data_IF_637290911425
#
_entry.id   IF_637290911425
#
_cell.length_a   1.000
_cell.length_b   1.000
_cell.length_c   1.000
_cell.angle_alpha   90.00
_cell.angle_beta   90.00
_cell.angle_gamma   90.00
#
_symmetry.space_group_name_H-M   'P 1'
#
loop_
_entity.id
_entity.type
_entity.pdbx_description
1 polymer ?
#
# COMPACT_ATOMS: atom_id res chain seq x y z
N UNK A 1 57.47 -22.12 32.34
CA UNK A 1 55.81 -22.14 32.65
C UNK A 1 55.07 -20.82 31.74
N UNK A 2 55.69 -19.46 31.85
CA UNK A 2 55.12 -18.35 31.46
C UNK A 2 55.00 -18.00 29.88
N UNK A 3 55.85 -19.48 28.96
CA UNK A 3 55.47 -18.85 27.85
C UNK A 3 54.52 -19.65 26.81
N UNK A 4 54.68 -20.97 27.82
CA UNK A 4 53.46 -21.85 27.38
C UNK A 4 51.92 -21.22 27.46
N UNK A 5 51.59 -20.66 28.43
CA UNK A 5 50.66 -19.74 29.18
C UNK A 5 50.43 -18.37 27.86
N UNK A 6 51.50 -17.55 27.55
CA UNK A 6 51.20 -16.43 26.81
C UNK A 6 50.63 -17.22 25.51
N UNK A 7 51.70 -18.35 25.13
CA UNK A 7 51.10 -18.35 23.75
C UNK A 7 49.41 -19.24 23.80
N UNK A 8 48.66 -19.79 24.84
CA UNK A 8 47.80 -19.39 25.22
C UNK A 8 46.35 -19.50 24.96
N UNK A 9 47.16 -17.42 25.64
CA UNK A 9 46.19 -16.38 25.96
C UNK A 9 46.43 -16.22 24.64
N UNK A 10 47.75 -15.85 23.83
CA UNK A 10 47.66 -15.66 22.20
C UNK A 10 46.19 -16.10 21.38
N UNK A 11 46.39 -17.61 21.63
CA UNK A 11 45.59 -18.64 20.35
C UNK A 11 44.26 -18.06 21.11
N UNK A 12 43.70 -17.86 22.42
CA UNK A 12 42.49 -17.13 22.96
C UNK A 12 42.12 -16.07 22.54
N UNK A 13 42.75 -14.84 22.29
CA UNK A 13 42.69 -13.65 21.83
C UNK A 13 42.76 -13.56 20.54
N UNK A 14 43.44 -14.17 19.60
CA UNK A 14 43.26 -14.58 18.24
C UNK A 14 41.67 -15.08 17.42
N UNK A 15 41.44 -16.05 18.34
CA UNK A 15 40.34 -16.77 18.20
C UNK A 15 38.86 -15.96 18.38
N UNK A 16 38.88 -15.07 19.78
CA UNK A 16 38.19 -14.03 20.19
C UNK A 16 38.05 -12.72 19.08
N UNK A 17 39.11 -12.65 18.67
CA UNK A 17 39.27 -11.32 17.67
C UNK A 17 38.49 -11.74 15.84
N UNK A 18 38.43 -13.23 15.86
CA UNK A 18 38.34 -13.86 15.04
C UNK A 18 37.18 -14.00 15.06
N UNK A 19 36.09 -14.44 15.86
CA UNK A 19 34.79 -14.03 16.33
C UNK A 19 34.36 -13.47 16.33
N UNK A 20 34.54 -12.17 16.56
CA UNK A 20 34.22 -10.95 16.64
C UNK A 20 34.20 -10.57 15.41
N UNK A 21 35.11 -10.62 14.32
CA UNK A 21 34.96 -10.32 13.24
C UNK A 21 34.20 -10.80 12.01
N UNK A 22 34.01 -12.30 12.26
CA UNK A 22 32.97 -13.05 11.75
C UNK A 22 31.90 -12.33 11.83
N UNK A 23 31.64 -12.48 13.11
CA UNK A 23 29.95 -11.74 13.64
C UNK A 23 29.81 -10.48 13.07
N UNK A 24 30.39 -9.21 12.80
CA UNK A 24 30.87 -8.49 12.31
C UNK A 24 30.20 -8.14 11.12
N UNK A 25 31.27 -8.78 10.02
CA UNK A 25 31.08 -9.16 8.84
C UNK A 25 30.15 -9.79 8.46
N UNK A 26 29.28 -10.94 9.33
CA UNK A 26 27.99 -11.21 8.78
C UNK A 26 27.15 -10.29 9.00
N UNK A 27 26.99 -9.74 10.49
CA UNK A 27 25.84 -8.92 10.68
C UNK A 27 25.94 -7.40 9.20
N UNK A 28 27.03 -7.18 9.20
CA UNK A 28 27.44 -6.10 7.91
C UNK A 28 26.44 -6.62 6.31
N UNK A 29 27.20 -8.08 6.43
CA UNK A 29 26.33 -8.67 5.15
C UNK A 29 24.50 -8.64 5.00
N UNK A 30 24.43 -8.90 6.41
CA UNK A 30 22.99 -8.84 6.33
C UNK A 30 22.21 -7.86 6.09
N UNK A 31 22.53 -6.62 6.92
CA UNK A 31 21.81 -5.31 6.96
C UNK A 31 22.48 -5.19 5.15
N UNK A 32 22.91 -5.00 4.41
CA UNK A 32 23.38 -4.67 3.21
C UNK A 32 22.28 -5.57 2.10
N UNK A 33 22.29 -6.53 2.28
CA UNK A 33 21.29 -7.58 1.30
C UNK A 33 19.76 -6.98 2.00
N UNK A 34 19.49 -6.80 3.00
CA UNK A 34 18.12 -5.97 3.49
C UNK A 34 17.56 -4.76 2.79
N UNK A 35 18.87 -4.42 3.03
CA UNK A 35 18.80 -2.76 2.12
C UNK A 35 18.55 -2.48 0.67
N UNK A 36 18.97 -3.71 0.01
CA UNK A 36 19.11 -3.97 -1.35
C UNK A 36 17.73 -4.59 -1.67
N UNK A 37 17.11 -5.33 -0.70
CA UNK A 37 15.85 -5.75 -1.26
C UNK A 37 14.54 -4.95 -1.14
N UNK A 38 14.83 -3.99 -0.03
CA UNK A 38 13.68 -3.57 0.57
C UNK A 38 13.84 -1.91 -0.83
N UNK A 39 15.22 -1.82 -1.07
CA UNK A 39 15.37 -1.02 -2.36
C UNK A 39 14.22 -1.62 -3.33
N UNK A 40 14.59 -3.17 -4.14
CA UNK A 40 13.87 -3.27 -4.91
C UNK A 40 12.65 -3.52 -4.91
N UNK A 41 11.54 -3.93 -3.69
CA UNK A 41 10.82 -3.86 -3.15
C UNK A 41 9.86 -2.48 -3.71
N UNK A 42 10.55 -1.17 -3.54
CA UNK A 42 9.72 0.26 -3.41
C UNK A 42 10.13 0.39 -4.75
N UNK A 43 11.02 -0.09 -5.94
CA UNK A 43 10.71 -0.11 -7.36
C UNK A 43 9.63 -0.61 -8.02
N UNK A 44 9.35 -1.94 -7.47
CA UNK A 44 8.58 -2.78 -7.90
C UNK A 44 7.25 -2.22 -7.45
N UNK A 45 6.96 -2.06 -6.48
CA UNK A 45 5.71 -0.87 -5.55
C UNK A 45 5.29 0.42 -6.81
N UNK A 46 6.40 0.73 -7.07
CA UNK A 46 6.58 2.38 -7.94
C UNK A 46 5.68 1.64 -9.46
N UNK A 47 6.23 0.59 -9.56
CA UNK A 47 5.94 0.07 -10.88
C UNK A 47 4.03 -0.24 -10.95
N UNK A 48 3.60 -1.23 -9.80
CA UNK A 48 2.40 -1.57 -9.86
C UNK A 48 1.68 -0.32 -9.75
N UNK A 49 2.19 0.66 -8.91
CA UNK A 49 1.20 1.77 -8.28
C UNK A 49 1.35 2.95 -9.47
N UNK A 50 2.00 3.14 -10.36
CA UNK A 50 1.70 3.24 -11.65
C UNK A 50 0.75 3.16 -12.52
N UNK A 51 0.77 1.68 -12.55
CA UNK A 51 -0.28 1.02 -13.46
C UNK A 51 -1.66 0.90 -13.04
N UNK A 52 -1.75 0.81 -11.59
CA UNK A 52 -2.89 0.50 -10.79
C UNK A 52 -3.63 2.57 -11.02
N UNK A 53 -2.94 3.17 -10.61
CA UNK A 53 -3.61 4.68 -10.82
C UNK A 53 -3.54 5.07 -12.39
N UNK A 54 -2.70 4.52 -13.43
CA UNK A 54 -3.58 4.66 -14.96
C UNK A 54 -4.89 4.12 -14.92
N UNK A 55 -4.75 2.59 -14.38
CA UNK A 55 -5.78 2.05 -14.42
C UNK A 55 -7.80 2.03 -14.05
N UNK A 56 -6.92 3.09 -12.49
CA UNK A 56 -8.47 3.67 -12.06
C UNK A 56 -8.83 4.67 -12.71
N UNK A 57 -7.96 5.57 -13.40
CA UNK A 57 -8.37 6.85 -14.70
C UNK A 57 -8.86 5.88 -15.73
N UNK A 58 -9.38 5.35 -16.02
CA UNK A 58 -10.03 4.32 -17.13
C UNK A 58 -11.52 3.96 -17.19
N UNK A 59 -12.35 4.15 -18.03
CA UNK A 59 -13.70 3.64 -17.46
C UNK A 59 -13.40 1.35 -18.12
N UNK A 60 -13.13 1.09 -17.37
CA UNK A 60 -12.65 -0.56 -17.65
C UNK A 60 -14.44 -1.59 -17.37
N UNK A 61 -14.90 -1.54 -18.09
CA UNK A 61 -16.55 -2.55 -18.48
C UNK A 61 -16.36 -3.84 -18.44
N UNK A 62 -15.03 -4.26 -18.56
CA UNK A 62 -14.52 -5.79 -19.13
C UNK A 62 -14.51 -6.70 -16.90
N UNK A 63 -15.02 -7.38 -16.66
CA UNK A 63 -14.97 -8.10 -15.40
C UNK A 63 -13.72 -8.87 -15.31
N UNK A 64 -12.95 -9.18 -16.00
CA UNK A 64 -12.09 -10.05 -15.74
C UNK A 64 -10.52 -9.13 -15.72
N UNK A 65 -10.82 -7.78 -16.36
CA UNK A 65 -9.81 -6.37 -16.19
C UNK A 65 -10.02 -5.94 -14.86
N UNK A 66 -11.12 -5.88 -14.18
CA UNK A 66 -11.52 -5.47 -12.80
C UNK A 66 -11.01 -6.14 -12.09
N UNK A 67 -11.32 -7.75 -12.22
CA UNK A 67 -10.46 -8.68 -11.34
C UNK A 67 -9.25 -8.62 -11.81
N UNK A 68 -8.45 -8.13 -12.50
CA UNK A 68 -6.91 -8.37 -12.62
C UNK A 68 -6.42 -7.38 -12.25
N UNK A 69 -7.05 -5.68 -11.79
CA UNK A 69 -6.97 -4.52 -11.32
C UNK A 69 -6.78 -4.98 -9.83
N UNK A 70 -8.41 -5.62 -9.48
CA UNK A 70 -8.19 -6.12 -7.76
C UNK A 70 -7.10 -7.05 -7.18
N UNK A 71 -6.35 -7.95 -8.04
CA UNK A 71 -5.03 -8.56 -7.96
C UNK A 71 -3.85 -7.46 -7.71
N UNK A 72 -3.67 -6.68 -8.36
CA UNK A 72 -2.74 -5.50 -8.78
C UNK A 72 -2.52 -4.83 -7.20
N UNK A 73 -3.89 -4.19 -6.79
CA UNK A 73 -4.04 -3.63 -6.13
C UNK A 73 -4.10 -4.43 -4.61
N UNK A 74 -4.47 -5.59 -4.70
CA UNK A 74 -4.01 -5.96 -3.42
C UNK A 74 -2.38 -6.62 -3.22
N UNK A 75 -2.08 -6.61 -3.88
CA UNK A 75 -0.43 -7.08 -3.72
C UNK A 75 0.52 -5.78 -3.76
N UNK A 76 -0.15 -4.06 -4.64
CA UNK A 76 0.34 -3.12 -4.18
C UNK A 76 0.02 -2.66 -2.62
N UNK A 77 -1.01 -3.05 -2.06
CA UNK A 77 -1.45 -3.03 -0.51
C UNK A 77 -0.53 -3.75 0.57
N UNK A 78 -0.25 -5.08 -0.23
CA UNK A 78 0.82 -5.87 0.61
C UNK A 78 2.16 -5.06 0.72
N UNK A 79 2.39 -5.06 -0.60
CA UNK A 79 4.14 -4.02 -0.29
C UNK A 79 3.74 -3.02 0.65
N UNK A 80 2.99 -1.93 0.33
CA UNK A 80 3.23 -0.94 1.61
C UNK A 80 3.27 -1.11 2.52
N UNK A 81 2.11 -2.44 2.76
CA UNK A 81 2.25 -2.93 4.71
C UNK A 81 3.17 -3.54 5.18
N UNK A 82 4.20 -4.15 4.15
CA UNK A 82 5.87 -4.48 4.16
C UNK A 82 6.35 -3.74 4.52
N UNK A 83 6.75 -2.82 3.60
CA UNK A 83 7.45 -1.42 4.05
C UNK A 83 7.34 -0.66 4.78
N UNK A 84 5.75 -0.58 5.71
CA UNK A 84 5.39 0.30 6.93
C UNK A 84 6.13 -0.71 8.13
N UNK A 85 6.24 -1.95 8.21
CA UNK A 85 6.78 -2.72 9.15
C UNK A 85 8.40 -2.38 9.14
N UNK A 86 9.12 -2.10 7.83
CA UNK A 86 10.35 -1.97 8.13
C UNK A 86 10.73 -0.37 8.54
N UNK A 87 10.18 0.44 8.30
CA UNK A 87 9.79 1.80 8.38
C UNK A 87 10.37 2.05 9.94
N UNK A 88 8.53 1.58 10.15
CA UNK A 88 8.68 1.92 11.83
C UNK A 88 9.70 1.28 12.64
N UNK A 89 10.44 0.02 11.95
CA UNK A 89 11.28 -0.27 13.05
C UNK A 89 12.92 0.36 12.52
N UNK A 90 13.03 1.24 11.64
CA UNK A 90 13.91 1.91 11.35
C UNK A 90 13.59 3.38 12.48
N UNK A 91 12.69 3.75 12.41
CA UNK A 91 12.44 4.70 13.66
C UNK A 91 12.45 4.53 14.69
N UNK A 92 11.94 3.29 15.30
CA UNK A 92 11.91 2.73 16.86
C UNK A 92 13.92 2.64 17.42
N UNK A 93 14.45 2.55 16.47
CA UNK A 93 16.15 2.13 16.60
C UNK A 93 16.83 3.74 17.58
N UNK A 94 16.21 4.90 16.63
CA UNK A 94 16.87 5.92 16.96
C UNK A 94 15.75 6.80 18.37
N UNK A 95 14.50 6.37 19.09
CA UNK A 95 14.05 6.02 19.81
C UNK A 95 14.88 5.92 21.44
N UNK A 96 16.08 5.81 21.51
CA UNK A 96 16.76 5.68 22.60
C UNK A 96 17.20 6.96 23.47
N UNK A 97 16.95 8.22 22.76
CA UNK A 97 17.21 9.69 24.02
C UNK A 97 16.36 10.34 23.77
N UNK A 98 15.40 10.78 24.57
CA UNK A 98 14.09 11.80 24.93
C UNK A 98 12.76 11.53 24.91
N UNK A 99 12.19 11.26 26.09
CA UNK A 99 10.86 11.01 26.05
C UNK A 99 9.49 12.61 25.91
N UNK A 100 8.93 12.02 24.92
CA UNK A 100 7.15 13.05 25.44
C UNK A 100 6.50 12.41 24.37
N UNK A 101 5.94 11.35 24.27
CA UNK A 101 4.65 11.17 23.24
C UNK A 101 3.59 10.56 24.40
N UNK A 102 2.62 11.89 24.81
CA UNK A 102 1.10 11.92 25.30
C UNK A 102 0.85 12.06 23.65
N UNK A 103 -0.44 11.17 23.40
CA UNK A 103 -0.96 10.71 22.52
C UNK A 103 -1.81 12.26 22.33
N UNK A 104 -1.74 13.37 21.03
CA UNK A 104 -2.66 14.55 21.20
C UNK A 104 -4.04 14.00 20.61
N UNK A 105 -4.66 14.43 21.20
CA UNK A 105 -6.18 13.89 20.70
C UNK A 105 -6.73 14.53 19.76
N UNK A 106 -6.06 15.55 19.20
CA UNK A 106 -6.66 16.46 18.25
C UNK A 106 -6.41 16.23 16.51
N UNK A 107 -5.62 15.06 16.57
CA UNK A 107 -5.03 14.55 14.89
C UNK A 107 -5.32 13.29 14.09
N UNK A 108 -6.42 13.03 14.26
CA UNK A 108 -6.82 11.58 13.28
C UNK A 108 -5.63 10.71 12.58
N UNK A 109 -4.83 11.89 11.80
CA UNK A 109 -3.71 11.19 11.20
C UNK A 109 -2.59 10.97 11.81
N UNK A 110 -2.28 11.32 12.96
CA UNK A 110 -1.58 10.74 14.07
C UNK A 110 -1.99 9.48 15.01
N UNK A 111 -2.91 8.92 14.51
CA UNK A 111 -3.40 7.74 15.26
C UNK A 111 -3.15 6.53 14.61
N UNK A 112 -2.31 5.90 15.23
CA UNK A 112 -1.46 4.48 15.62
C UNK A 112 -1.15 3.88 14.24
N UNK A 113 0.42 4.03 14.21
CA UNK A 113 1.02 2.99 13.90
C UNK A 113 0.97 1.69 15.04
N UNK A 114 0.49 0.80 15.19
CA UNK A 114 0.80 0.07 16.41
C UNK A 114 1.97 -1.25 16.00
N UNK A 115 3.02 -0.36 15.63
CA UNK A 115 4.17 -1.46 15.97
C UNK A 115 4.23 -2.47 16.97
N UNK A 116 3.20 -3.71 16.23
CA UNK A 116 3.96 -4.94 17.91
C UNK A 116 5.26 -5.01 17.56
N UNK A 117 5.97 -4.23 18.63
CA UNK A 117 7.42 -5.15 18.47
C UNK A 117 7.59 -6.82 19.39
N UNK A 118 7.16 -7.63 17.84
CA UNK A 118 7.83 -8.84 18.22
C UNK A 118 9.03 -8.79 17.32
N UNK A 119 10.09 -9.19 18.56
CA UNK A 119 11.57 -9.19 17.96
C UNK A 119 11.48 -10.74 16.93
N UNK A 120 11.20 -10.60 15.87
CA UNK A 120 10.82 -11.83 14.86
C UNK A 120 12.03 -11.72 13.89
N UNK A 121 12.83 -10.95 13.85
CA UNK A 121 13.66 -10.41 12.20
C UNK A 121 13.32 -11.17 11.31
N UNK A 122 13.88 -12.73 11.56
CA UNK A 122 14.13 -13.81 10.59
C UNK A 122 12.45 -14.11 10.35
N UNK A 123 11.14 -13.95 10.91
CA UNK A 123 9.93 -14.33 10.24
C UNK A 123 9.48 -12.61 9.08
N UNK A 124 9.97 -11.66 9.91
CA UNK A 124 10.04 -10.31 8.46
C UNK A 124 10.93 -10.30 7.76
N UNK A 125 12.43 -10.96 7.52
CA UNK A 125 12.82 -11.14 6.43
C UNK A 125 12.68 -12.06 5.61
N UNK A 126 11.69 -13.30 6.01
CA UNK A 126 10.61 -13.91 5.19
C UNK A 126 9.57 -13.85 4.96
N UNK A 127 8.90 -12.37 5.23
CA UNK A 127 8.07 -12.24 4.65
C UNK A 127 8.12 -11.31 3.24
N UNK A 128 9.09 -10.60 3.64
CA UNK A 128 10.09 -9.27 2.68
C UNK A 128 10.43 -10.31 1.32
N UNK A 129 10.91 -11.37 1.54
CA UNK A 129 11.04 -12.41 0.59
C UNK A 129 9.88 -12.89 -0.09
N UNK A 130 9.04 -12.82 0.38
CA UNK A 130 7.87 -14.06 0.23
C UNK A 130 7.14 -12.46 -0.71
N UNK A 131 6.77 -11.10 -0.23
CA UNK A 131 5.98 -10.12 -0.91
C UNK A 131 7.25 -9.80 -1.96
N UNK A 132 8.29 -9.67 -2.00
CA UNK A 132 9.17 -9.50 -3.37
C UNK A 132 9.00 -10.42 -4.57
N UNK A 133 9.14 -11.65 -3.87
CA UNK A 133 8.76 -12.96 -5.06
C UNK A 133 7.07 -12.83 -5.64
N UNK A 134 6.59 -12.46 -4.75
CA UNK A 134 4.79 -11.89 -5.17
C UNK A 134 4.86 -11.01 -6.17
N UNK A 135 5.31 -10.01 -6.15
CA UNK A 135 5.22 -8.73 -6.93
C UNK A 135 5.82 -8.84 -8.21
N UNK A 136 7.44 -9.43 -7.74
CA UNK A 136 8.12 -9.77 -9.36
C UNK A 136 7.13 -10.64 -10.50
N UNK A 137 6.82 -11.85 -9.62
CA UNK A 137 5.41 -12.59 -10.76
C UNK A 137 4.46 -12.01 -11.19
N UNK A 138 3.80 -10.56 -10.23
CA UNK A 138 2.74 -10.30 -10.72
C UNK A 138 3.08 -9.00 -11.43
N UNK A 139 4.39 -8.91 -11.59
CA UNK A 139 4.79 -7.44 -12.70
C UNK A 139 5.49 -7.95 -13.61
N UNK A 140 5.42 -9.16 -14.11
CA UNK A 140 5.69 -10.07 -14.88
C UNK A 140 4.65 -10.29 -15.91
N UNK A 141 3.16 -10.34 -15.08
CA UNK A 141 2.09 -10.67 -15.75
C UNK A 141 0.95 -9.40 -16.25
N UNK A 142 1.61 -8.28 -15.87
CA UNK A 142 0.62 -6.75 -16.00
C UNK A 142 1.06 -6.56 -17.30
N UNK A 143 1.80 -7.31 -18.13
CA UNK A 143 2.26 -6.19 -19.79
C UNK A 143 0.72 -6.59 -20.40
N UNK A 144 0.37 -8.05 -20.18
CA UNK A 144 -0.88 -8.22 -21.32
C UNK A 144 -2.09 -7.54 -20.76
N UNK A 145 -1.96 -6.80 -19.31
CA UNK A 145 -3.10 -6.34 -18.34
C UNK A 145 -2.81 -4.79 -19.25
N UNK A 146 -1.61 -4.19 -19.23
CA UNK A 146 -1.38 -2.53 -19.60
C UNK A 146 -1.67 -3.04 -21.33
N UNK A 147 -1.17 -3.54 -22.26
CA UNK A 147 -2.06 -3.85 -23.71
C UNK A 147 -3.53 -3.13 -23.66
N UNK A 148 -4.11 -4.24 -22.70
CA UNK A 148 -5.16 -4.15 -22.93
C UNK A 148 -6.10 -3.18 -22.30
N UNK A 149 -5.25 -2.68 -21.23
CA UNK A 149 -5.73 -1.12 -20.54
C UNK A 149 -5.89 0.08 -21.37
N UNK A 150 -4.96 -0.35 -22.54
CA UNK A 150 -5.05 0.98 -23.53
C UNK A 150 -6.75 1.29 -24.44
N UNK A 151 -7.08 0.11 -24.36
CA UNK A 151 -8.48 0.28 -25.27
C UNK A 151 -9.72 0.81 -24.55
N UNK A 152 -9.64 0.84 -23.37
CA UNK A 152 -10.28 1.28 -22.61
C UNK A 152 -10.74 2.88 -22.65
N UNK A 153 -11.47 3.83 -22.49
CA UNK A 153 -11.14 5.45 -22.73
C UNK A 153 -11.17 6.15 -21.00
N UNK A 154 -10.08 7.12 -21.33
CA UNK A 154 -9.99 7.61 -19.97
C UNK A 154 -10.98 8.49 -19.11
N UNK A 155 -10.93 8.09 -17.78
CA UNK A 155 -12.24 8.78 -17.22
C UNK A 155 -11.98 10.82 -17.94
N UNK A 156 -12.85 11.16 -17.92
CA UNK A 156 -12.07 12.47 -18.40
C UNK A 156 -12.62 13.36 -17.09
N UNK A 157 -11.51 13.72 -16.23
CA UNK A 157 -10.96 14.57 -14.98
C UNK A 157 -11.81 16.05 -15.48
N UNK A 158 -12.90 16.34 -16.29
CA UNK A 158 -12.63 17.98 -16.74
C UNK A 158 -12.47 18.37 -15.27
N UNK A 159 -10.82 19.30 -15.88
CA UNK A 159 -10.72 20.21 -14.28
C UNK A 159 -12.46 21.11 -13.79
N UNK A 160 -12.73 21.16 -12.89
CA UNK A 160 -14.09 21.30 -12.84
C UNK A 160 -14.44 22.83 -12.90
N UNK A 161 -15.62 22.70 -14.04
CA UNK A 161 -16.12 23.40 -13.92
C UNK A 161 -16.12 24.77 -13.17
N UNK A 162 -15.06 25.81 -12.46
CA UNK A 162 -14.98 26.38 -11.32
C UNK A 162 -16.13 27.19 -11.11
N UNK A 163 -17.21 27.16 -11.16
CA UNK A 163 -18.14 27.77 -11.57
C UNK A 163 -19.44 27.08 -10.38
N UNK A 164 -18.81 25.85 -10.08
CA UNK A 164 -20.10 25.26 -8.43
C UNK A 164 -19.66 25.42 -7.34
N UNK A 165 -20.20 26.18 -6.70
CA UNK A 165 -19.69 26.47 -5.33
C UNK A 165 -19.19 25.43 -4.53
N UNK A 166 -17.81 26.00 -3.80
CA UNK A 166 -16.70 24.80 -2.98
C UNK A 166 -17.37 24.13 -1.63
N UNK A 167 -18.89 24.84 -1.07
CA UNK A 167 -19.38 24.11 -0.27
C UNK A 167 -19.93 23.12 -0.06
N UNK A 168 -20.24 22.22 -1.21
CA UNK A 168 -21.21 21.19 -1.28
C UNK A 168 -20.34 19.61 -2.25
N UNK A 169 -18.86 19.63 -1.93
CA UNK A 169 -18.43 18.36 -2.15
C UNK A 169 -18.31 17.20 -0.99
N UNK A 170 -19.52 16.30 -2.15
CA UNK A 170 -19.22 15.09 -1.53
C UNK A 170 -18.52 14.01 -1.96
N UNK A 171 -17.53 13.84 -1.25
CA UNK A 171 -16.31 12.93 -1.33
C UNK A 171 -16.85 11.44 -1.17
N UNK A 172 -16.40 10.67 -1.61
CA UNK A 172 -16.24 9.02 -1.70
C UNK A 172 -17.83 8.39 -1.96
N UNK A 173 -18.48 9.25 -2.80
CA UNK A 173 -19.62 8.37 -3.14
C UNK A 173 -20.21 7.83 -4.36
N UNK A 174 -18.63 7.56 -5.18
CA UNK A 174 -18.50 7.19 -6.29
C UNK A 174 -19.99 6.14 -6.64
N UNK A 175 -20.12 5.00 -6.36
CA UNK A 175 -20.53 4.29 -5.89
C UNK A 175 -22.32 4.04 -5.98
N UNK A 176 -22.35 5.44 -5.35
CA UNK A 176 -23.90 6.18 -5.16
C UNK A 176 -24.19 6.88 -6.34
N UNK A 177 -23.48 7.24 -6.60
CA UNK A 177 -23.61 8.24 -7.98
C UNK A 177 -23.61 7.57 -9.19
N UNK A 178 -23.27 6.14 -9.42
CA UNK A 178 -23.67 5.35 -10.25
C UNK A 178 -25.02 4.69 -10.63
N UNK A 179 -25.37 4.34 -9.07
CA UNK A 179 -26.51 3.61 -8.48
C UNK A 179 -27.33 5.01 -9.62
N UNK A 180 -27.50 6.28 -8.99
CA UNK A 180 -28.31 7.03 -8.96
C UNK A 180 -28.55 7.06 -10.90
N UNK A 181 -27.18 7.41 -11.35
CA UNK A 181 -27.11 7.63 -12.74
C UNK A 181 -27.80 6.63 -13.60
N UNK A 182 -27.56 5.12 -13.41
CA UNK A 182 -28.05 4.17 -13.75
C UNK A 182 -29.37 4.11 -13.63
N UNK A 183 -30.12 4.53 -12.48
CA UNK A 183 -31.73 4.70 -12.62
C UNK A 183 -32.13 5.74 -13.39
N UNK A 184 -31.62 6.88 -13.20
CA UNK A 184 -32.57 8.12 -14.34
C UNK A 184 -32.29 7.07 -15.84
N UNK A 185 -30.86 6.86 -16.27
CA UNK A 185 -31.14 6.34 -17.75
C UNK A 185 -31.74 5.27 -18.03
N UNK A 186 -32.25 4.50 -17.40
CA UNK A 186 -33.11 3.19 -17.31
C UNK A 186 -34.59 3.95 -17.67
N UNK A 187 -34.78 5.43 -17.42
CA UNK A 187 -35.97 5.91 -17.36
C UNK A 187 -36.54 6.26 -18.72
N UNK A 188 -35.63 6.34 -19.61
CA UNK A 188 -34.70 7.04 -20.46
C UNK A 188 -35.11 6.00 -21.98
N UNK A 189 -34.96 4.83 -21.51
CA UNK A 189 -34.56 4.13 -22.56
C UNK A 189 -35.57 2.49 -22.79
N UNK A 190 -36.40 2.57 -22.01
CA UNK A 190 -37.81 1.91 -21.86
C UNK A 190 -38.98 2.04 -23.34
N UNK A 191 -39.25 1.40 -23.95
CA UNK A 191 -39.99 1.49 -25.39
C UNK A 191 -41.50 0.93 -24.78
N UNK A 192 -41.85 2.53 -24.84
CA UNK A 192 -43.54 2.26 -24.34
C UNK A 192 -44.11 2.76 -22.59
N UNK A 193 -42.99 3.33 -22.05
CA UNK A 193 -43.06 3.54 -21.09
C UNK A 193 -43.88 4.88 -20.51
N UNK A 194 -45.23 5.47 -21.03
CA UNK A 194 -45.68 6.44 -20.96
C UNK A 194 -46.41 6.61 -19.38
N UNK A 195 -46.11 5.45 -18.68
CA UNK A 195 -46.77 5.62 -17.31
C UNK A 195 -45.73 5.13 -16.23
N UNK A 196 -44.73 4.24 -16.51
CA UNK A 196 -43.94 3.52 -15.27
C UNK A 196 -42.91 4.99 -14.88
N UNK A 197 -43.63 5.70 -13.21
CA UNK A 197 -43.14 6.43 -12.80
C UNK A 197 -42.13 5.71 -11.84
N UNK A 198 -40.37 5.41 -11.84
CA UNK A 198 -39.40 5.05 -11.15
C UNK A 198 -39.52 6.35 -10.05
N UNK A 199 -38.99 5.47 -8.85
CA UNK A 199 -39.23 6.21 -7.59
C UNK A 199 -37.65 5.60 -6.98
N UNK A 200 -36.32 6.74 -6.74
CA UNK A 200 -35.28 5.98 -5.84
C UNK A 200 -35.36 6.39 -4.84
N UNK A 201 -35.76 5.45 -3.68
CA UNK A 201 -35.81 5.93 -1.92
C UNK A 201 -34.78 6.80 -1.51
N UNK A 202 -34.17 7.39 -1.10
CA UNK A 202 -32.97 7.85 -0.38
C UNK A 202 -33.42 7.54 0.89
N UNK A 203 -32.81 6.30 1.87
CA UNK A 203 -32.82 6.38 3.10
C UNK A 203 -31.62 6.42 3.69
N UNK A 204 -31.95 7.18 4.82
CA UNK A 204 -30.63 7.75 5.78
C UNK A 204 -31.01 8.47 6.93
N UNK A 205 -30.13 8.28 7.75
CA UNK A 205 -29.87 8.81 9.09
C UNK A 205 -30.73 10.44 9.01
N UNK A 206 -31.77 11.11 10.14
CA UNK A 206 -31.90 12.12 10.01
C UNK A 206 -31.03 14.02 9.88
N UNK A 207 -29.52 13.37 10.25
CA UNK A 207 -28.82 14.60 10.33
C UNK A 207 -27.54 14.59 9.20
N UNK A 208 -27.76 13.93 8.06
CA UNK A 208 -26.97 13.93 6.68
C UNK A 208 -28.03 14.84 5.77
N UNK A 209 -27.13 15.99 5.43
CA UNK A 209 -27.92 17.08 4.53
C UNK A 209 -28.45 16.86 3.60
N UNK A 210 -29.99 16.56 3.87
CA UNK A 210 -31.13 16.37 2.61
C UNK A 210 -31.04 17.82 2.32
N UNK A 211 -31.09 18.12 0.90
CA UNK A 211 -31.41 19.30 0.11
C UNK A 211 -33.00 18.77 -0.32
N UNK A 212 -33.91 20.00 -0.49
CA UNK A 212 -35.35 19.26 -0.77
C UNK A 212 -35.05 18.92 -2.41
#
# INVERSE_FOLDING_TARGET
MEVVFSAAMGELASRSVSFLVDRYLKQRTATTTEEERLHSLQRLLLRLHVVVEEADDRLITNQAMLLHLSILRQEMYKGHYTLDIFSCRAHEDDRTKDYSFAPSKFNPAKRVCFCRGNNEGAAQAQLLEQVLGSMENTIKDVSEFVIFLNSYPRLHRQPYNMYLLLEKCMFGRQMEMELVMNFLLQAETAPGAADHLSVLPIIGPGKLERAP
#
